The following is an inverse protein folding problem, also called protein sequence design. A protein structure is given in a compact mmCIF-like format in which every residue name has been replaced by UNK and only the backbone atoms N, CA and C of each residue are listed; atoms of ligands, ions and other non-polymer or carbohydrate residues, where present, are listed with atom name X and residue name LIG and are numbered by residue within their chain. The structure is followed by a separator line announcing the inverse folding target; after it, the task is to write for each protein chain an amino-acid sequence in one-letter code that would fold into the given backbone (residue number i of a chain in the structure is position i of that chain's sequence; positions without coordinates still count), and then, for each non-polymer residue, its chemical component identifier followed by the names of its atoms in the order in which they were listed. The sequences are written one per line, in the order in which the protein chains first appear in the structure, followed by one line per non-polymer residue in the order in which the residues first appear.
data_IF_101032179305
#
_entry.id   IF_101032179305
#
_cell.length_a   1.000
_cell.length_b   1.000
_cell.length_c   1.000
_cell.angle_alpha   90.00
_cell.angle_beta   90.00
_cell.angle_gamma   90.00
#
_symmetry.space_group_name_H-M   'P 1'
#
loop_
_entity.id
_entity.type
_entity.pdbx_description
1 polymer ?
#
# COMPACT_ATOMS: atom_id res chain seq x y z
N UNK A 1 -19.83 2.34 -0.31
CA UNK A 1 -20.09 1.04 -1.19
C UNK A 1 -18.97 0.39 -1.17
N UNK A 2 -18.91 -0.11 0.13
CA UNK A 2 -17.22 -1.35 0.46
C UNK A 2 -17.72 -2.65 -0.34
N UNK A 3 -18.95 -2.91 -0.93
CA UNK A 3 -19.06 -3.99 -1.56
C UNK A 3 -18.48 -4.55 -2.66
N UNK A 4 -17.41 -3.82 -3.28
CA UNK A 4 -16.73 -3.76 -4.16
C UNK A 4 -15.59 -4.45 -4.24
N UNK A 5 -14.98 -5.04 -2.40
CA UNK A 5 -13.72 -5.34 -1.87
C UNK A 5 -13.46 -6.67 -2.90
N UNK A 6 -13.47 -7.58 -3.95
CA UNK A 6 -13.62 -8.87 -3.99
C UNK A 6 -12.14 -8.89 -4.06
N UNK A 7 -11.73 -10.00 -3.30
CA UNK A 7 -10.45 -10.83 -2.63
C UNK A 7 -9.80 -11.12 -4.46
N UNK A 8 -8.32 -10.62 -4.42
CA UNK A 8 -7.76 -10.98 -5.70
C UNK A 8 -7.54 -10.09 -6.54
N UNK A 9 -8.13 -8.73 -6.22
CA UNK A 9 -8.17 -7.44 -6.83
C UNK A 9 -7.61 -6.16 -6.40
N UNK A 10 -7.16 -6.50 -5.17
CA UNK A 10 -7.18 -5.38 -4.17
C UNK A 10 -5.51 -4.82 -4.91
N UNK A 11 -5.76 -3.43 -5.16
CA UNK A 11 -4.80 -2.40 -5.66
C UNK A 11 -4.56 -1.59 -4.74
N UNK A 12 -3.66 -1.63 -3.83
CA UNK A 12 -2.78 -1.05 -2.99
C UNK A 12 -1.74 0.14 -3.43
N UNK A 13 -1.47 -0.98 -4.59
CA UNK A 13 -0.20 -0.21 -5.01
C UNK A 13 -0.82 1.14 -6.11
N UNK A 14 0.07 2.37 -6.24
CA UNK A 14 -0.39 3.43 -6.98
C UNK A 14 0.79 3.11 -8.00
N UNK A 15 0.37 3.83 -9.08
CA UNK A 15 0.71 3.93 -10.54
C UNK A 15 2.41 4.58 -10.20
N UNK A 16 3.12 4.54 -11.35
CA UNK A 16 4.55 5.22 -11.07
C UNK A 16 4.51 6.56 -11.00
N UNK A 17 3.59 7.59 -12.28
CA UNK A 17 3.60 8.60 -11.83
C UNK A 17 2.84 9.24 -10.85
N UNK A 18 1.88 8.25 -10.14
CA UNK A 18 1.30 8.51 -8.89
C UNK A 18 2.45 8.28 -7.31
N UNK A 19 3.20 7.36 -7.42
CA UNK A 19 4.60 7.18 -6.76
C UNK A 19 5.01 8.23 -6.97
N UNK A 20 5.71 8.81 -7.90
CA UNK A 20 6.48 10.14 -8.44
C UNK A 20 5.96 11.19 -7.29
N UNK A 21 4.51 12.07 -7.69
CA UNK A 21 4.46 12.96 -7.01
C UNK A 21 3.85 12.24 -5.38
N UNK A 22 3.92 11.13 -4.81
CA UNK A 22 3.79 10.51 -3.48
C UNK A 22 5.04 10.74 -2.73
N UNK A 23 6.22 10.08 -3.21
CA UNK A 23 7.36 10.79 -3.02
C UNK A 23 8.04 11.81 -2.72
N UNK A 24 7.52 13.12 -3.44
CA UNK A 24 7.69 14.09 -3.44
C UNK A 24 6.45 15.20 -2.18
N UNK A 25 5.63 14.73 -1.95
CA UNK A 25 5.12 14.77 -1.04
C UNK A 25 5.08 14.63 0.69
N UNK A 26 5.76 13.01 0.10
CA UNK A 26 6.18 12.54 1.86
C UNK A 26 7.93 13.64 2.27
N UNK A 27 8.64 13.59 1.40
CA UNK A 27 9.69 14.31 1.33
C UNK A 27 9.24 15.36 2.32
N UNK A 28 8.16 16.13 1.76
CA UNK A 28 7.91 17.59 2.48
C UNK A 28 7.03 17.56 3.67
N UNK A 29 6.44 16.37 3.60
CA UNK A 29 5.77 16.26 4.97
C UNK A 29 6.99 15.70 6.24
N UNK A 30 7.84 14.97 5.88
CA UNK A 30 8.45 14.20 6.70
C UNK A 30 9.48 14.40 7.44
N UNK A 31 9.52 16.44 7.30
CA UNK A 31 10.08 17.05 7.79
C UNK A 31 9.17 17.32 8.97
N UNK A 32 8.04 17.16 9.10
CA UNK A 32 7.28 17.33 10.15
C UNK A 32 6.48 16.00 11.27
N UNK A 33 7.86 14.92 11.04
CA UNK A 33 7.67 13.43 12.02
C UNK A 33 8.88 13.25 13.25
N UNK A 34 8.58 13.35 14.04
CA UNK A 34 9.18 13.46 15.47
C UNK A 34 9.89 11.80 15.06
N UNK A 35 10.60 12.10 15.33
CA UNK A 35 12.51 11.20 14.87
C UNK A 35 12.89 10.57 13.44
N UNK A 36 13.49 9.39 13.23
CA UNK A 36 13.41 9.34 12.30
C UNK A 36 12.44 8.28 11.76
N UNK A 37 11.73 9.64 10.47
CA UNK A 37 10.74 8.37 9.22
C UNK A 37 11.64 7.81 8.69
N UNK A 38 11.07 6.35 8.25
CA UNK A 38 11.54 5.48 6.95
C UNK A 38 11.85 5.96 5.93
N UNK A 39 12.04 5.11 4.79
CA UNK A 39 12.42 5.93 3.76
C UNK A 39 10.77 5.63 2.97
N UNK A 40 10.54 6.61 2.21
CA UNK A 40 9.64 6.10 1.19
C UNK A 40 9.14 4.84 0.56
N UNK A 41 10.68 4.07 0.13
CA UNK A 41 10.86 2.99 -0.49
C UNK A 41 10.38 2.05 0.64
N UNK A 42 10.86 1.87 1.80
CA UNK A 42 10.23 0.65 2.72
C UNK A 42 8.70 1.05 3.31
N UNK A 43 8.22 2.14 3.55
CA UNK A 43 6.57 2.11 3.42
C UNK A 43 6.01 1.64 2.16
N UNK A 44 6.45 1.93 1.11
CA UNK A 44 5.61 1.11 -0.46
C UNK A 44 5.92 -0.31 -0.34
N UNK A 45 7.17 -0.56 0.09
CA UNK A 45 7.70 -2.61 0.45
C UNK A 45 6.39 -2.61 1.49
N UNK A 46 5.99 -2.19 2.60
CA UNK A 46 5.16 -2.76 3.57
C UNK A 46 4.30 -2.79 3.01
N UNK A 47 2.89 -1.54 2.33
CA UNK A 47 2.09 -1.71 0.95
C UNK A 47 1.69 -3.03 0.30
N UNK A 48 3.75 -3.29 -0.08
CA UNK A 48 3.11 -4.33 -1.54
C UNK A 48 2.86 -5.36 -0.40
N UNK A 49 3.39 -5.57 0.66
CA UNK A 49 3.32 -7.07 0.89
C UNK A 49 2.28 -7.31 1.77
N UNK A 50 1.55 -5.77 2.37
CA UNK A 50 0.29 -5.90 2.48
C UNK A 50 -1.08 -6.62 1.43
N UNK A 51 -0.51 -5.43 0.48
CA UNK A 51 -1.60 -6.13 -0.74
C UNK A 51 -1.50 -7.51 -0.97
N UNK A 52 0.00 -8.29 -1.21
CA UNK A 52 0.04 -9.39 -1.57
C UNK A 52 -0.79 -10.46 -0.29
N UNK A 53 -0.31 -10.03 0.80
CA UNK A 53 -0.94 -10.72 1.96
C UNK A 53 -2.34 -10.65 1.99
N UNK A 54 -3.30 -9.57 1.87
CA UNK A 54 -4.51 -9.55 1.24
C UNK A 54 -4.96 -10.16 -0.06
N UNK A 55 -4.22 -10.83 -0.27
CA UNK A 55 -4.88 -11.27 -1.93
C UNK A 55 -4.60 -12.32 -1.94
N UNK A 56 -3.75 -13.56 -0.89
CA UNK A 56 -3.24 -14.61 -0.77
C UNK A 56 -4.23 -15.19 0.61
N UNK A 57 -4.34 -14.11 1.26
CA UNK A 57 -5.55 -15.09 2.67
C UNK A 57 -7.16 -15.26 1.92
N UNK A 58 -7.19 -14.41 1.01
CA UNK A 58 -8.66 -14.85 0.47
C UNK A 58 -8.81 -15.79 -0.65
N UNK A 59 -7.77 -16.66 -0.93
CA UNK A 59 -8.07 -17.45 -2.01
C UNK A 59 -7.91 -18.38 -0.79
N UNK A 60 -8.15 -18.67 0.93
CA UNK A 60 -8.05 -19.72 1.38
C UNK A 60 -9.95 -20.12 1.89
N UNK A 61 -10.49 -18.66 1.43
CA UNK A 61 -11.92 -18.53 1.67
C UNK A 61 -12.78 -19.14 1.32
N UNK A 62 -12.92 -19.39 0.34
CA UNK A 62 -14.06 -20.49 -0.16
C UNK A 62 -14.14 -22.03 0.43
N UNK A 63 -15.63 -21.61 1.49
CA UNK A 63 -16.17 -22.94 2.08
C UNK A 63 -16.39 -23.61 1.03
N UNK A 64 -16.44 -25.45 1.58
CA UNK A 64 -17.76 -26.21 1.31
C UNK A 64 -19.04 -25.65 1.75
#
# INVERSE_FOLDING_TARGET
RYDRAIPGRYRLIPTEDMRTKLAADYRRMSAMIFGTPPAFAEVMASIEALEQYLNVATTNGGAP
#
